data_IF_835531811661
#
_entry.id   IF_835531811661
#
_cell.length_a   1.000
_cell.length_b   1.000
_cell.length_c   1.000
_cell.angle_alpha   90.00
_cell.angle_beta   90.00
_cell.angle_gamma   90.00
#
_symmetry.space_group_name_H-M   'P 1'
#
loop_
_entity.id
_entity.type
_entity.pdbx_description
1 polymer ?
#
# COMPACT_ATOMS: atom_id res chain seq x y z
N UNK A 1 -15.93 14.28 9.89
CA UNK A 1 -17.10 13.93 10.32
C UNK A 1 -17.71 12.53 10.35
N UNK A 2 -17.99 11.67 11.19
CA UNK A 2 -18.11 10.61 11.37
C UNK A 2 -19.56 10.14 10.43
N UNK A 3 -19.63 9.11 9.69
CA UNK A 3 -21.15 8.57 8.85
C UNK A 3 -21.96 8.62 10.15
N UNK A 4 -23.12 8.77 10.05
CA UNK A 4 -23.82 8.13 11.03
C UNK A 4 -25.08 7.70 10.13
N UNK A 5 -25.06 6.24 10.60
CA UNK A 5 -26.04 5.59 10.29
C UNK A 5 -27.40 5.45 11.11
N UNK A 6 -28.89 5.90 10.30
CA UNK A 6 -29.89 5.59 10.79
C UNK A 6 -31.45 4.33 10.70
N UNK A 7 -31.41 3.92 10.90
CA UNK A 7 -32.44 2.38 10.94
C UNK A 7 -33.37 3.03 11.09
N UNK A 8 -34.30 2.67 10.02
CA UNK A 8 -35.75 3.24 10.71
C UNK A 8 -36.83 1.84 10.35
N UNK A 9 -37.17 1.07 11.12
CA UNK A 9 -37.92 0.12 10.89
C UNK A 9 -39.60 0.59 9.79
N UNK A 10 -39.66 0.08 8.66
CA UNK A 10 -40.88 0.02 7.90
C UNK A 10 -42.08 -0.49 8.36
N UNK A 11 -41.69 -1.78 8.56
CA UNK A 11 -42.60 -3.09 8.99
C UNK A 11 -42.16 -3.87 9.63
N UNK A 12 -42.53 -4.39 10.88
CA UNK A 12 -41.82 -5.30 11.51
C UNK A 12 -43.31 -6.32 12.36
N UNK A 13 -43.59 -6.81 11.08
CA UNK A 13 -44.54 -7.99 11.50
C UNK A 13 -44.66 -9.32 11.43
N UNK A 14 -45.56 -10.03 12.05
CA UNK A 14 -44.66 -11.60 12.75
C UNK A 14 -44.19 -12.62 11.52
N UNK A 15 -44.22 -12.33 9.96
CA UNK A 15 -44.06 -12.50 8.94
C UNK A 15 -43.29 -12.12 8.10
N UNK A 16 -43.03 -10.72 8.53
CA UNK A 16 -42.17 -9.88 7.28
C UNK A 16 -41.49 -8.83 8.31
N UNK A 17 -40.01 -8.65 8.14
CA UNK A 17 -39.37 -7.61 8.98
C UNK A 17 -38.87 -6.40 7.48
N UNK A 18 -39.03 -5.31 7.65
CA UNK A 18 -38.54 -4.53 6.77
C UNK A 18 -38.12 -3.45 7.26
N UNK A 19 -36.41 -3.14 7.00
CA UNK A 19 -35.78 -2.03 7.30
C UNK A 19 -35.75 -1.83 6.47
N UNK A 20 -35.70 0.06 6.79
CA UNK A 20 -34.58 0.95 5.26
C UNK A 20 -33.23 1.71 6.19
N UNK A 21 -32.54 1.23 6.18
CA UNK A 21 -31.45 1.79 6.47
C UNK A 21 -30.98 3.10 5.47
N UNK A 22 -30.92 4.51 6.03
CA UNK A 22 -30.44 5.91 5.40
C UNK A 22 -29.01 6.02 5.74
N UNK A 23 -27.64 5.85 5.13
CA UNK A 23 -26.42 6.84 5.73
C UNK A 23 -26.29 8.33 4.83
N UNK A 24 -26.22 8.79 6.15
CA UNK A 24 -26.55 10.34 5.94
C UNK A 24 -24.40 10.47 5.65
N UNK A 25 -24.36 10.88 4.41
CA UNK A 25 -22.67 11.16 4.27
C UNK A 25 -22.21 11.19 3.25
N UNK A 26 -21.81 12.85 3.01
CA UNK A 26 -21.70 13.22 1.51
C UNK A 26 -21.25 12.58 0.39
N UNK A 27 -22.27 13.07 -0.67
CA UNK A 27 -22.41 12.24 -1.65
C UNK A 27 -21.98 11.31 -2.22
N UNK A 28 -23.41 10.44 -2.93
CA UNK A 28 -23.26 9.68 -3.74
C UNK A 28 -23.59 7.97 -3.42
N UNK A 29 -24.93 8.35 -3.89
CA UNK A 29 -25.46 6.65 -4.57
C UNK A 29 -24.88 6.42 -5.51
N UNK A 30 -23.83 5.30 -5.23
CA UNK A 30 -23.06 4.27 -5.31
C UNK A 30 -21.49 5.12 -5.85
N UNK A 31 -21.09 6.23 -5.84
CA UNK A 31 -19.82 7.09 -5.63
C UNK A 31 -18.90 7.72 -5.21
N UNK A 32 -19.19 6.85 -3.68
CA UNK A 32 -17.71 7.52 -2.72
C UNK A 32 -17.39 6.42 -1.78
N UNK A 33 -17.08 5.17 -2.66
CA UNK A 33 -16.02 4.31 -2.08
C UNK A 33 -15.10 4.76 -2.77
N UNK A 34 -14.76 6.24 -2.60
CA UNK A 34 -13.50 6.27 -3.52
C UNK A 34 -12.32 5.45 -3.46
N UNK A 35 -12.43 4.63 -4.24
CA UNK A 35 -10.57 3.75 -3.88
C UNK A 35 -9.71 4.74 -4.34
N UNK A 36 -9.11 5.33 -3.47
CA UNK A 36 -7.55 5.61 -3.72
C UNK A 36 -6.78 4.39 -4.64
N UNK A 37 -5.71 4.88 -4.59
CA UNK A 37 -4.49 4.41 -5.70
C UNK A 37 -4.39 2.82 -4.94
N UNK A 38 -4.84 2.06 -5.75
CA UNK A 38 -4.81 0.38 -5.17
C UNK A 38 -3.33 -0.02 -5.95
N UNK A 39 -2.99 -1.07 -5.00
CA UNK A 39 -1.46 -1.52 -5.37
C UNK A 39 -2.10 -3.57 -5.36
N UNK A 40 -1.43 -3.83 -6.03
CA UNK A 40 -2.07 -5.18 -6.62
C UNK A 40 -0.68 -5.87 -6.67
N UNK A 41 -0.08 -6.75 -5.47
CA UNK A 41 1.12 -7.60 -5.44
C UNK A 41 1.05 -8.51 -6.66
N UNK A 42 1.86 -9.22 -6.73
CA UNK A 42 2.99 -10.49 -7.10
C UNK A 42 4.05 -10.67 -6.89
N UNK A 43 3.94 -11.66 -6.45
CA UNK A 43 5.43 -12.53 -5.68
C UNK A 43 6.20 -13.11 -6.98
N UNK A 44 7.08 -12.47 -7.14
CA UNK A 44 8.08 -12.80 -7.99
C UNK A 44 8.65 -13.52 -7.97
N UNK A 45 9.58 -13.44 -7.03
CA UNK A 45 10.71 -14.59 -5.84
C UNK A 45 10.33 -14.52 -4.67
N UNK A 46 10.47 -15.78 -4.19
CA UNK A 46 10.27 -15.42 -2.30
C UNK A 46 11.50 -16.48 -1.94
N UNK A 47 12.52 -16.25 -2.05
CA UNK A 47 13.57 -17.21 -1.66
C UNK A 47 13.81 -17.27 -0.18
N UNK A 48 15.06 -18.03 0.58
CA UNK A 48 15.38 -17.65 1.55
C UNK A 48 16.41 -16.46 1.86
N UNK A 49 16.64 -15.97 1.00
CA UNK A 49 17.49 -14.54 1.06
C UNK A 49 16.97 -13.48 0.87
N UNK A 50 16.30 -13.75 -0.70
CA UNK A 50 15.75 -12.97 -1.67
C UNK A 50 14.16 -12.76 -2.19
N UNK A 51 13.95 -11.54 -1.65
CA UNK A 51 12.95 -11.38 -2.32
C UNK A 51 12.54 -10.40 -3.17
N UNK A 52 11.48 -10.58 -3.94
CA UNK A 52 10.91 -9.48 -5.23
C UNK A 52 9.88 -9.56 -5.50
N UNK A 53 9.20 -8.44 -4.79
CA UNK A 53 8.12 -8.41 -5.61
C UNK A 53 7.58 -6.94 -6.52
N UNK A 54 6.50 -7.48 -7.01
CA UNK A 54 5.75 -6.43 -8.14
C UNK A 54 4.73 -5.95 -7.94
N UNK A 55 4.57 -4.42 -7.55
CA UNK A 55 3.30 -4.09 -7.81
C UNK A 55 2.60 -3.40 -9.00
N UNK A 56 1.16 -3.59 -9.24
CA UNK A 56 0.75 -2.65 -10.59
C UNK A 56 -0.32 -1.91 -9.71
N UNK A 57 -0.02 -0.45 -9.85
CA UNK A 57 -0.78 0.48 -9.07
C UNK A 57 -2.22 0.81 -10.43
N UNK A 58 -2.88 1.04 -10.03
CA UNK A 58 -4.58 1.76 -10.66
C UNK A 58 -5.44 1.87 -9.91
N UNK A 59 -5.95 3.23 -9.90
CA UNK A 59 -7.24 3.41 -9.46
C UNK A 59 -8.01 4.64 -10.13
N UNK A 60 -8.86 4.77 -9.74
CA UNK A 60 -10.22 5.49 -10.25
C UNK A 60 -10.28 7.45 -9.62
N UNK A 61 -9.82 7.55 -8.47
CA UNK A 61 -9.13 8.85 -8.33
C UNK A 61 -8.91 9.12 -6.99
N UNK A 62 -7.85 9.99 -6.74
CA UNK A 62 -7.24 10.24 -5.63
C UNK A 62 -6.12 9.60 -4.87
N UNK A 63 -5.74 10.80 -4.03
CA UNK A 63 -4.14 9.77 -3.65
C UNK A 63 -4.03 8.85 -2.60
N UNK A 64 -3.34 7.68 -2.45
CA UNK A 64 -3.27 7.06 -1.51
C UNK A 64 -2.44 7.83 -0.16
N UNK A 65 -3.00 7.53 0.78
CA UNK A 65 -2.29 7.96 1.92
C UNK A 65 -2.04 6.68 3.24
N UNK A 66 -0.71 6.46 2.87
CA UNK A 66 -0.51 5.69 3.48
C UNK A 66 -0.45 3.73 3.52
N UNK A 67 -0.71 3.63 2.28
CA UNK A 67 -1.68 1.96 1.86
C UNK A 67 -0.54 1.31 1.95
N UNK A 68 -0.04 0.14 2.96
CA UNK A 68 1.10 -1.03 2.96
C UNK A 68 1.10 -1.47 1.42
N UNK A 69 2.15 -1.74 1.12
CA UNK A 69 2.96 -2.50 0.05
C UNK A 69 3.50 -3.96 0.19
N UNK A 70 4.36 -3.52 1.40
CA UNK A 70 5.42 -4.80 1.88
C UNK A 70 4.54 -4.75 3.27
N UNK A 71 3.74 -6.51 3.87
CA UNK A 71 3.73 -6.65 5.32
C UNK A 71 4.77 -7.45 5.51
N UNK A 72 5.99 -7.00 6.23
CA UNK A 72 7.01 -7.74 6.80
C UNK A 72 6.89 -9.22 7.11
N UNK A 73 5.53 -9.39 7.80
CA UNK A 73 5.17 -10.74 8.72
C UNK A 73 4.50 -11.82 7.56
N UNK A 74 4.00 -11.08 6.44
CA UNK A 74 3.67 -12.10 5.31
C UNK A 74 4.80 -13.28 4.43
N UNK A 75 5.49 -12.91 5.12
CA UNK A 75 7.19 -13.47 4.54
C UNK A 75 8.23 -14.30 6.06
N UNK A 76 8.89 -15.27 5.66
CA UNK A 76 9.52 -16.29 6.00
C UNK A 76 11.16 -16.37 6.34
N UNK A 77 11.75 -16.58 6.98
CA UNK A 77 12.73 -16.69 6.75
C UNK A 77 13.40 -18.24 6.37
N UNK A 78 14.81 -18.28 6.61
CA UNK A 78 15.03 -19.90 5.49
C UNK A 78 14.77 -21.19 6.71
N UNK A 79 14.67 -20.87 7.76
CA UNK A 79 14.02 -21.72 8.74
C UNK A 79 12.80 -21.63 9.42
N UNK A 80 11.80 -20.90 8.09
CA UNK A 80 10.39 -20.92 7.90
C UNK A 80 9.59 -19.98 9.17
N UNK A 81 10.31 -18.75 10.02
CA UNK A 81 9.83 -18.15 10.99
C UNK A 81 9.42 -16.71 10.02
N UNK A 82 8.25 -16.20 11.06
CA UNK A 82 7.94 -14.98 10.59
C UNK A 82 9.39 -14.23 10.27
N UNK A 83 9.54 -13.13 9.55
CA UNK A 83 10.42 -12.16 9.27
C UNK A 83 9.94 -11.07 10.45
N UNK A 84 10.97 -10.31 11.01
CA UNK A 84 10.81 -8.83 12.28
C UNK A 84 11.01 -7.64 11.23
N UNK A 85 10.72 -6.77 11.72
CA UNK A 85 11.27 -5.20 11.61
C UNK A 85 12.08 -5.10 10.70
N UNK A 86 13.40 -5.69 11.16
CA UNK A 86 15.02 -5.46 10.58
C UNK A 86 14.82 -6.60 9.49
N UNK A 87 14.47 -7.37 8.85
CA UNK A 87 15.17 -8.60 8.30
C UNK A 87 14.76 -8.15 6.77
N UNK A 88 14.21 -6.73 5.89
CA UNK A 88 14.28 -6.60 4.95
C UNK A 88 15.03 -5.32 4.72
N UNK A 89 16.37 -5.78 3.49
CA UNK A 89 16.80 -4.37 3.32
C UNK A 89 16.53 -4.56 1.97
N UNK A 90 16.43 -2.85 1.38
CA UNK A 90 16.12 -2.86 -0.20
C UNK A 90 17.51 -2.96 -0.64
N UNK A 91 17.72 -3.69 -1.59
CA UNK A 91 18.98 -3.83 -2.72
C UNK A 91 18.58 -3.28 -3.94
N UNK A 92 17.33 -3.14 -4.44
CA UNK A 92 17.23 -2.38 -5.86
C UNK A 92 15.87 -2.38 -5.78
N UNK A 93 15.39 -0.97 -7.12
CA UNK A 93 14.28 -1.12 -7.28
C UNK A 93 14.01 -0.60 -8.72
N UNK A 94 12.94 -0.72 -9.26
CA UNK A 94 12.78 -0.64 -11.04
C UNK A 94 11.44 0.01 -11.01
N UNK A 95 11.08 1.24 -11.10
CA UNK A 95 9.74 1.48 -11.15
C UNK A 95 9.34 2.36 -12.84
N UNK A 96 7.87 2.31 -13.12
CA UNK A 96 7.56 3.53 -13.68
C UNK A 96 6.29 3.65 -13.65
N UNK A 97 5.99 5.03 -13.37
CA UNK A 97 4.65 5.77 -12.81
C UNK A 97 3.95 6.48 -14.27
N UNK A 98 3.03 6.34 -14.17
CA UNK A 98 2.39 7.66 -15.60
C UNK A 98 1.04 8.36 -14.51
N UNK A 99 1.38 9.91 -14.92
CA UNK A 99 0.48 10.74 -14.40
C UNK A 99 0.13 11.47 -12.45
N UNK A 100 0.92 10.33 -12.00
CA UNK A 100 1.76 10.61 -10.19
C UNK A 100 2.76 10.06 -9.97
N UNK A 101 3.24 10.72 -8.75
CA UNK A 101 4.54 10.27 -8.13
C UNK A 101 4.25 9.75 -6.75
N UNK A 102 4.90 8.75 -6.33
CA UNK A 102 4.60 8.05 -4.88
C UNK A 102 6.18 8.22 -4.05
N UNK A 103 5.48 8.12 -2.54
CA UNK A 103 7.02 7.70 -1.76
C UNK A 103 6.45 6.71 -1.23
N UNK A 104 7.88 5.90 -1.01
CA UNK A 104 7.92 4.78 -0.34
C UNK A 104 8.64 5.49 1.22
N UNK A 105 7.79 4.74 2.23
CA UNK A 105 8.35 4.85 3.67
C UNK A 105 8.39 3.43 4.59
N UNK A 106 9.31 3.39 5.49
CA UNK A 106 9.17 2.30 6.05
C UNK A 106 8.15 2.74 7.75
N UNK A 107 7.26 2.14 7.70
CA UNK A 107 6.08 2.10 8.77
C UNK A 107 6.65 2.35 10.71
N UNK A 108 6.29 3.27 11.03
CA UNK A 108 6.65 3.42 11.59
C UNK A 108 5.65 4.30 13.27
N UNK A 109 6.19 4.84 14.36
CA UNK A 109 5.49 5.80 14.76
C UNK A 109 5.57 6.96 13.86
N UNK A 110 7.01 7.32 13.71
CA UNK A 110 6.78 8.34 12.60
C UNK A 110 7.48 7.71 11.23
N UNK A 111 6.77 7.72 10.06
CA UNK A 111 7.24 7.27 9.26
C UNK A 111 8.29 7.95 8.33
N UNK A 112 9.44 6.77 7.88
CA UNK A 112 10.31 7.44 7.81
C UNK A 112 10.51 7.28 5.97
N UNK A 113 11.10 8.21 5.03
CA UNK A 113 11.10 8.34 3.23
C UNK A 113 12.43 7.20 3.39
N UNK A 114 11.96 5.88 1.88
CA UNK A 114 12.47 5.14 2.03
C UNK A 114 13.87 5.28 0.50
N UNK A 115 12.13 6.13 -0.46
CA UNK A 115 12.60 6.29 -2.12
C UNK A 115 11.30 7.04 -1.99
N UNK A 116 11.75 7.83 -2.86
CA UNK A 116 10.65 9.00 -3.88
C UNK A 116 11.05 7.90 -5.51
N UNK A 117 9.91 8.32 -5.90
CA UNK A 117 9.49 8.15 -7.12
C UNK A 117 8.86 8.69 -8.11
N UNK A 118 9.49 9.53 -8.88
CA UNK A 118 9.05 10.93 -10.02
C UNK A 118 7.69 10.07 -10.87
N UNK A 119 7.00 11.04 -11.24
CA UNK A 119 5.75 11.31 -12.32
C UNK A 119 6.71 10.70 -13.79
N UNK A 120 6.18 9.83 -14.70
CA UNK A 120 6.26 9.76 -15.81
C UNK A 120 7.48 9.50 -16.31
N UNK A 121 8.46 9.32 -15.35
CA UNK A 121 9.94 9.06 -15.62
C UNK A 121 10.05 7.88 -14.77
N UNK A 122 11.14 6.64 -15.94
CA UNK A 122 11.32 5.23 -15.31
C UNK A 122 12.35 5.42 -14.54
N UNK A 123 12.68 5.03 -13.36
CA UNK A 123 13.64 4.33 -12.50
C UNK A 123 14.09 3.57 -12.52
N UNK A 124 15.40 2.85 -12.35
CA UNK A 124 15.91 2.09 -11.95
C UNK A 124 17.48 2.43 -10.99
N UNK A 125 17.17 1.63 -9.83
CA UNK A 125 18.37 2.02 -8.94
C UNK A 125 19.16 0.78 -8.36
N UNK A 126 19.88 0.65 -8.19
CA UNK A 126 20.62 -0.60 -7.29
C UNK A 126 21.88 -0.33 -6.35
N UNK A 127 21.17 -0.36 -4.78
CA UNK A 127 21.90 -0.27 -3.81
C UNK A 127 22.91 -1.61 -3.11
N UNK A 128 23.23 -1.93 -4.01
CA UNK A 128 23.70 -3.35 -3.60
C UNK A 128 25.42 -3.01 -3.35
N UNK A 129 25.57 -2.02 -3.94
CA UNK A 129 27.13 -1.66 -4.24
C UNK A 129 27.34 -1.09 -2.25
N UNK A 130 26.14 -0.47 -1.67
CA UNK A 130 26.39 0.13 -0.30
C UNK A 130 25.87 -0.91 0.47
N UNK A 131 25.22 -1.66 0.42
CA UNK A 131 24.89 -2.68 1.66
C UNK A 131 23.50 -2.95 1.36
N UNK A 132 23.08 -2.17 0.70
CA UNK A 132 20.88 -1.56 0.85
C UNK A 132 20.79 -0.58 1.43
N UNK A 133 19.69 -0.68 1.34
CA UNK A 133 19.10 0.73 2.41
C UNK A 133 17.96 0.06 3.20
N UNK A 134 18.45 -0.09 4.42
CA UNK A 134 18.02 -1.17 5.51
C UNK A 134 16.74 0.04 6.43
N UNK A 135 15.68 -0.44 7.33
CA UNK A 135 15.31 0.41 7.96
C UNK A 135 15.99 1.41 9.47
N UNK A 136 15.67 2.55 9.00
CA UNK A 136 16.28 3.21 10.16
C UNK A 136 15.80 4.49 10.77
N UNK A 137 14.24 3.71 10.93
CA UNK A 137 13.21 4.41 11.35
C UNK A 137 13.46 3.50 12.84
N UNK A 138 12.65 4.22 13.82
CA UNK A 138 13.02 4.32 15.55
C UNK A 138 11.64 3.78 16.10
N UNK A 139 11.26 4.43 16.83
CA UNK A 139 10.18 3.31 18.24
C UNK A 139 9.16 3.28 17.11
N UNK A 140 8.74 2.12 17.74
CA UNK A 140 7.57 1.71 16.50
C UNK A 140 7.24 0.86 15.23
N UNK A 141 8.95 0.72 14.57
CA UNK A 141 9.26 0.40 13.17
C UNK A 141 8.42 -1.11 13.62
N UNK A 142 8.15 -1.11 11.97
CA UNK A 142 7.27 -2.67 11.76
C UNK A 142 7.95 -3.21 10.60
N UNK A 143 8.76 -2.54 10.42
CA UNK A 143 9.79 -3.43 8.82
C UNK A 143 8.51 -3.17 7.55
N UNK A 144 7.43 -3.12 7.79
CA UNK A 144 6.92 -2.74 6.55
C UNK A 144 7.10 -1.53 5.67
N UNK A 145 6.78 -1.70 4.18
CA UNK A 145 7.15 -0.69 2.98
C UNK A 145 5.51 0.09 3.08
N UNK A 146 5.55 1.22 3.10
CA UNK A 146 4.32 2.17 3.01
C UNK A 146 4.00 2.85 2.07
N UNK A 147 3.14 3.19 1.34
CA UNK A 147 3.12 3.59 -0.29
C UNK A 147 2.00 5.11 -0.32
N UNK A 148 2.20 6.15 -0.64
CA UNK A 148 1.86 7.13 -0.55
C UNK A 148 1.78 7.68 -2.15
N UNK A 149 1.07 8.09 -2.54
CA UNK A 149 0.95 8.80 -3.75
C UNK A 149 0.61 10.60 -3.58
N UNK A 150 0.97 10.98 -4.88
CA UNK A 150 0.44 12.78 -4.82
C UNK A 150 0.55 12.80 -6.56
N UNK A 151 -0.78 13.80 -6.67
CA UNK A 151 -1.01 13.71 -8.05
C UNK A 151 -1.74 12.66 -8.04
N UNK A 152 -2.19 11.89 -7.90
CA UNK A 152 -2.75 10.54 -8.72
C UNK A 152 -4.74 11.22 -8.85
N UNK A 153 -4.91 11.45 -10.04
CA UNK A 153 -5.84 12.35 -10.89
C UNK A 153 -7.07 11.65 -11.58
N UNK A 154 -6.25 10.24 -12.28
CA UNK A 154 -7.36 9.81 -13.24
C UNK A 154 -7.47 8.40 -13.73
N UNK A 155 -8.00 8.11 -13.95
CA UNK A 155 -8.93 6.77 -14.89
C UNK A 155 -7.17 5.89 -15.87
N UNK A 156 -6.64 6.99 -16.24
CA UNK A 156 -5.63 6.53 -16.71
C UNK A 156 -4.12 6.31 -16.32
N UNK A 157 -3.96 7.58 -14.76
CA UNK A 157 -3.24 7.38 -14.23
C UNK A 157 -2.56 5.73 -13.77
N UNK A 158 -1.17 5.47 -13.51
CA UNK A 158 -0.70 3.93 -13.28
C UNK A 158 0.57 3.80 -13.49
N UNK A 159 0.69 2.71 -12.84
CA UNK A 159 1.87 2.32 -13.41
C UNK A 159 2.68 0.93 -12.40
N UNK A 160 3.91 0.23 -12.79
CA UNK A 160 4.44 -0.40 -11.76
C UNK A 160 5.59 -0.25 -10.88
N UNK A 161 5.67 -1.30 -10.12
CA UNK A 161 7.06 -0.72 -8.83
C UNK A 161 7.39 -1.94 -8.54
N UNK A 162 8.84 -2.46 -9.05
CA UNK A 162 9.19 -3.75 -8.88
C UNK A 162 10.21 -3.68 -7.62
N UNK A 163 10.35 -4.20 -6.50
CA UNK A 163 11.06 -3.84 -5.26
C UNK A 163 12.09 -5.09 -5.14
N UNK A 164 13.43 -5.28 -4.62
CA UNK A 164 14.35 -5.92 -4.04
C UNK A 164 14.82 -5.84 -3.18
N UNK A 165 14.28 -7.02 -2.33
CA UNK A 165 14.99 -6.77 -0.85
C UNK A 165 15.75 -8.01 -0.95
N UNK A 166 16.65 -8.12 -0.10
CA UNK A 166 17.36 -9.29 0.88
C UNK A 166 17.38 -9.34 2.28
N UNK A 167 16.69 -10.69 2.48
CA UNK A 167 16.15 -11.30 3.83
C UNK A 167 17.53 -11.33 4.68
N UNK A 168 17.00 -10.68 5.83
CA UNK A 168 18.36 -11.08 6.81
C UNK A 168 17.76 -12.16 8.11
#
# INVERSE_FOLDING_TARGET
MAATATEQVINDGPRNLILKYTIAGTSGDAAAILMAATATEQVINDGPRNLILKYTIAGTSGDAAAVKLVDVSDFVDAEGNALGANALTLIGIEASLTGFSCKLVWDATSNVDLVEIPSDEPIKQDYRRFGGIKDNSGTGSTGDVMFTTTGYTASGDGGSIFLKFKKT
#
